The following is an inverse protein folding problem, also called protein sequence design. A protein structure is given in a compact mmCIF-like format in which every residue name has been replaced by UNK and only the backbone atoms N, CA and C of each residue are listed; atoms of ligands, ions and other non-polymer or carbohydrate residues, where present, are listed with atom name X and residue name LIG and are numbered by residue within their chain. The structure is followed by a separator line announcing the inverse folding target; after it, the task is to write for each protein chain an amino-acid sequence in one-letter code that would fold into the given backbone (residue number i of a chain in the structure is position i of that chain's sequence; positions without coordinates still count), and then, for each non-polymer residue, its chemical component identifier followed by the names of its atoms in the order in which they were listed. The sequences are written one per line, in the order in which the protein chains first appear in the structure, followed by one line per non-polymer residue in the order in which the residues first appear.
data_IF_479717247665
#
_entry.id   IF_479717247665
#
_cell.length_a   1.000
_cell.length_b   1.000
_cell.length_c   1.000
_cell.angle_alpha   90.00
_cell.angle_beta   90.00
_cell.angle_gamma   90.00
#
_symmetry.space_group_name_H-M   'P 1'
#
loop_
_entity.id
_entity.type
_entity.pdbx_description
1 polymer ?
#
# COMPACT_ATOMS: atom_id res chain seq x y z
N UNK A 1 31.76 -106.76 -17.90
CA UNK A 1 30.25 -107.18 -17.48
C UNK A 1 30.34 -107.49 -18.60
N UNK A 2 29.49 -109.38 -18.32
CA UNK A 2 29.00 -109.77 -19.32
C UNK A 2 27.74 -110.35 -19.26
N UNK A 3 27.34 -110.73 -20.63
CA UNK A 3 25.59 -110.99 -20.70
C UNK A 3 25.43 -112.70 -20.23
N UNK A 4 24.14 -113.03 -20.49
CA UNK A 4 23.82 -114.63 -20.47
C UNK A 4 24.03 -114.87 -21.53
N UNK A 5 24.49 -114.77 -22.89
CA UNK A 5 25.33 -115.37 -23.61
C UNK A 5 26.83 -115.50 -24.47
N UNK A 6 27.39 -115.15 -23.43
CA UNK A 6 28.79 -115.74 -23.41
C UNK A 6 29.95 -115.19 -24.40
N UNK A 7 29.63 -114.05 -25.19
CA UNK A 7 30.36 -113.35 -26.33
C UNK A 7 31.33 -112.34 -25.39
N UNK A 8 32.23 -112.11 -25.72
CA UNK A 8 33.21 -111.15 -25.29
C UNK A 8 34.00 -110.16 -26.43
N UNK A 9 33.51 -108.96 -26.15
CA UNK A 9 34.44 -108.22 -27.05
C UNK A 9 35.00 -107.24 -26.76
N UNK A 10 36.47 -107.49 -26.69
CA UNK A 10 37.65 -106.80 -25.97
C UNK A 10 38.20 -105.96 -27.19
N UNK A 11 38.17 -104.17 -27.30
CA UNK A 11 38.99 -103.66 -27.82
C UNK A 11 40.22 -103.08 -27.33
N UNK A 12 41.02 -103.17 -27.65
CA UNK A 12 42.46 -102.23 -27.33
C UNK A 12 42.42 -101.15 -28.00
N UNK A 13 43.01 -99.90 -27.26
CA UNK A 13 42.54 -98.73 -27.21
C UNK A 13 44.24 -98.10 -26.87
N UNK A 14 45.12 -97.68 -28.15
CA UNK A 14 46.69 -97.52 -28.12
C UNK A 14 46.80 -95.53 -27.60
N UNK A 15 47.16 -95.02 -26.45
CA UNK A 15 47.31 -93.84 -25.79
C UNK A 15 48.88 -93.64 -25.42
N UNK A 16 49.14 -92.88 -26.84
CA UNK A 16 50.64 -92.31 -26.61
C UNK A 16 50.90 -90.75 -25.42
N UNK A 17 51.32 -91.26 -25.00
CA UNK A 17 52.55 -90.16 -23.88
C UNK A 17 53.38 -89.33 -24.46
N UNK A 18 52.51 -87.82 -24.58
CA UNK A 18 54.07 -87.02 -24.94
C UNK A 18 54.70 -85.84 -23.83
N UNK A 19 55.43 -85.92 -23.63
CA UNK A 19 56.74 -85.55 -22.23
C UNK A 19 57.21 -84.05 -22.83
N UNK A 20 55.88 -82.82 -21.78
CA UNK A 20 56.65 -81.72 -22.10
C UNK A 20 57.19 -81.27 -21.14
N UNK A 21 57.91 -81.04 -20.39
CA UNK A 21 59.04 -80.17 -19.60
C UNK A 21 59.76 -79.37 -20.34
N UNK A 22 59.04 -78.15 -19.94
CA UNK A 22 60.01 -76.93 -20.00
C UNK A 22 59.65 -75.82 -19.00
N UNK A 23 60.80 -76.01 -17.77
CA UNK A 23 60.94 -75.12 -16.79
C UNK A 23 61.97 -73.77 -17.84
N UNK A 24 61.59 -72.72 -17.54
CA UNK A 24 62.44 -71.13 -17.23
C UNK A 24 61.78 -70.30 -17.19
N UNK A 25 60.84 -70.20 -16.02
CA UNK A 25 60.22 -68.58 -15.68
C UNK A 25 61.48 -67.77 -15.27
N UNK A 26 61.70 -66.08 -15.09
CA UNK A 26 62.21 -65.33 -14.41
C UNK A 26 62.09 -65.81 -13.19
N UNK A 27 63.27 -65.30 -12.09
CA UNK A 27 63.17 -65.49 -10.51
C UNK A 27 62.32 -64.94 -9.76
N UNK A 28 61.25 -65.26 -8.97
CA UNK A 28 60.22 -64.61 -8.22
C UNK A 28 60.97 -63.54 -7.66
N UNK A 29 60.12 -61.92 -7.94
CA UNK A 29 60.01 -60.74 -7.12
C UNK A 29 60.03 -61.36 -5.80
N UNK A 30 60.71 -60.47 -5.23
CA UNK A 30 61.02 -60.55 -3.22
C UNK A 30 59.24 -60.88 -3.06
N UNK A 31 59.14 -61.87 -2.72
CA UNK A 31 57.71 -61.97 -2.00
C UNK A 31 57.34 -60.88 -0.89
N UNK A 32 56.58 -59.54 -1.20
CA UNK A 32 56.23 -58.83 0.13
C UNK A 32 55.40 -59.43 1.10
N UNK A 33 56.22 -59.62 2.57
CA UNK A 33 55.68 -59.88 3.66
C UNK A 33 54.74 -59.31 3.37
N UNK A 34 53.97 -60.31 4.31
CA UNK A 34 52.57 -59.96 4.52
C UNK A 34 52.24 -61.01 6.23
N UNK A 35 51.95 -60.38 6.70
CA UNK A 35 52.74 -61.00 8.45
C UNK A 35 51.20 -61.58 8.72
N UNK A 36 50.33 -60.71 8.40
CA UNK A 36 48.75 -61.35 8.79
C UNK A 36 47.95 -62.04 7.64
N UNK A 37 48.33 -61.74 6.58
CA UNK A 37 47.75 -62.13 5.17
C UNK A 37 46.18 -61.32 5.03
N UNK A 38 46.06 -60.47 4.88
CA UNK A 38 44.87 -59.32 4.78
C UNK A 38 45.02 -59.24 3.44
N UNK A 39 47.12 -59.25 2.24
CA UNK A 39 46.50 -58.77 1.16
C UNK A 39 47.33 -57.23 1.08
N UNK A 40 47.72 -56.81 2.31
CA UNK A 40 48.41 -55.64 2.33
C UNK A 40 49.61 -56.06 2.52
N UNK A 41 51.07 -55.60 1.46
CA UNK A 41 52.22 -55.97 2.33
C UNK A 41 52.00 -55.10 3.65
N UNK A 42 53.35 -55.68 4.71
CA UNK A 42 54.04 -54.89 6.02
C UNK A 42 54.68 -53.49 5.79
N UNK A 43 55.16 -53.39 4.69
CA UNK A 43 55.67 -52.25 4.42
C UNK A 43 55.02 -50.98 4.11
N UNK A 44 54.09 -51.41 3.86
CA UNK A 44 52.84 -50.42 3.44
C UNK A 44 51.48 -50.54 4.38
N UNK A 45 51.45 -51.33 4.77
CA UNK A 45 50.39 -51.66 6.28
C UNK A 45 50.86 -50.89 7.14
N UNK A 46 49.80 -50.22 7.87
CA UNK A 46 49.70 -49.52 9.24
C UNK A 46 49.71 -50.73 10.42
N UNK A 47 49.07 -51.68 10.35
CA UNK A 47 48.82 -52.84 11.25
C UNK A 47 49.14 -54.30 10.73
N UNK A 48 50.66 -54.20 10.52
CA UNK A 48 50.97 -55.73 10.10
C UNK A 48 51.39 -57.03 10.73
N UNK A 49 50.00 -56.92 11.54
CA UNK A 49 49.82 -58.07 12.63
C UNK A 49 48.21 -58.14 12.84
N UNK A 50 47.44 -57.43 12.71
CA UNK A 50 45.92 -57.27 12.35
C UNK A 50 45.46 -57.71 11.21
N UNK A 51 44.80 -58.69 10.41
CA UNK A 51 44.21 -58.74 9.38
C UNK A 51 43.34 -58.17 9.21
N UNK A 52 42.46 -57.64 10.08
CA UNK A 52 41.44 -56.75 9.72
C UNK A 52 41.58 -55.30 9.66
N UNK A 53 43.00 -54.40 10.07
CA UNK A 53 43.38 -53.35 9.92
C UNK A 53 44.77 -53.27 9.14
N UNK A 54 44.43 -51.73 8.16
CA UNK A 54 46.05 -51.78 7.26
C UNK A 54 45.83 -50.44 6.78
N UNK A 55 45.10 -49.17 7.42
CA UNK A 55 45.22 -48.14 6.76
C UNK A 55 44.87 -47.33 8.50
N UNK A 56 45.79 -46.45 8.71
CA UNK A 56 45.56 -45.18 9.85
C UNK A 56 45.67 -43.77 9.35
N UNK A 57 44.39 -43.31 9.06
CA UNK A 57 44.35 -42.11 8.48
C UNK A 57 45.21 -40.91 9.07
N UNK A 58 44.80 -40.61 10.18
CA UNK A 58 45.18 -39.64 11.29
C UNK A 58 46.53 -39.95 12.01
N UNK A 59 46.49 -41.32 11.97
CA UNK A 59 48.25 -41.87 12.64
C UNK A 59 48.26 -41.92 14.65
N UNK A 60 46.47 -41.92 14.80
CA UNK A 60 46.32 -42.03 16.34
C UNK A 60 46.59 -43.24 16.52
N UNK A 61 46.83 -44.41 16.05
CA UNK A 61 47.51 -46.15 16.19
C UNK A 61 45.93 -46.72 16.58
N UNK A 62 44.97 -46.34 15.93
CA UNK A 62 43.47 -46.91 15.44
C UNK A 62 43.63 -47.34 14.04
N UNK A 63 43.23 -48.51 13.22
CA UNK A 63 42.93 -48.68 12.23
C UNK A 63 41.67 -48.34 11.56
N UNK A 64 41.47 -47.61 10.50
CA UNK A 64 40.04 -47.21 10.04
C UNK A 64 39.19 -48.03 9.97
N UNK A 65 39.21 -49.19 9.81
CA UNK A 65 38.22 -50.22 9.80
C UNK A 65 37.45 -49.71 11.14
N UNK A 66 38.47 -49.79 12.47
CA UNK A 66 37.73 -49.76 13.82
C UNK A 66 37.41 -48.20 14.30
N UNK A 67 38.12 -47.29 13.70
CA UNK A 67 37.60 -45.95 14.14
C UNK A 67 36.04 -45.33 13.34
N UNK A 68 35.90 -44.68 14.60
CA UNK A 68 34.53 -44.24 14.02
C UNK A 68 35.19 -42.64 13.38
N UNK A 69 36.14 -42.13 13.67
CA UNK A 69 36.44 -40.57 13.00
C UNK A 69 38.07 -40.83 12.24
N UNK A 70 38.27 -41.53 10.98
CA UNK A 70 39.37 -41.88 10.07
C UNK A 70 40.29 -40.91 10.25
N UNK A 71 39.64 -39.61 10.51
CA UNK A 71 40.67 -38.02 9.82
C UNK A 71 41.03 -37.35 11.28
N UNK A 72 40.30 -37.72 12.19
CA UNK A 72 40.13 -36.77 13.78
C UNK A 72 39.69 -34.79 13.38
N UNK A 73 39.54 -35.15 12.19
CA UNK A 73 38.33 -33.75 11.83
C UNK A 73 37.59 -33.22 13.25
N UNK A 74 37.07 -34.34 14.04
CA UNK A 74 35.76 -33.95 14.94
C UNK A 74 34.68 -34.34 13.82
N UNK A 75 33.94 -34.80 13.30
CA UNK A 75 33.12 -35.40 12.53
C UNK A 75 33.37 -37.05 12.49
N UNK A 76 31.97 -37.98 12.90
CA UNK A 76 31.98 -39.17 13.08
C UNK A 76 31.82 -39.66 11.40
N UNK A 77 32.69 -40.62 10.67
CA UNK A 77 32.53 -41.48 9.48
C UNK A 77 31.12 -41.66 8.97
N UNK A 78 30.57 -41.38 9.43
CA UNK A 78 28.68 -42.25 9.47
C UNK A 78 28.08 -40.55 9.26
N UNK A 79 28.32 -39.09 9.99
CA UNK A 79 28.14 -38.01 9.80
C UNK A 79 28.51 -37.24 7.75
N UNK A 80 29.85 -37.49 7.95
CA UNK A 80 30.88 -37.28 6.96
C UNK A 80 29.66 -38.41 5.43
N UNK A 81 29.87 -39.42 5.80
CA UNK A 81 29.53 -39.85 4.55
C UNK A 81 27.70 -39.77 4.58
N UNK A 82 26.79 -38.87 5.37
CA UNK A 82 25.80 -38.92 4.91
C UNK A 82 25.73 -37.12 4.31
N UNK A 83 26.71 -36.52 4.78
CA UNK A 83 26.95 -35.12 4.35
C UNK A 83 27.75 -34.73 2.97
N UNK A 84 28.15 -35.72 2.90
CA UNK A 84 29.03 -36.21 1.32
C UNK A 84 30.79 -35.65 1.09
N UNK A 85 30.88 -35.29 2.71
CA UNK A 85 32.66 -35.10 2.93
C UNK A 85 33.46 -36.51 2.90
N UNK A 86 34.44 -36.41 2.63
CA UNK A 86 35.61 -37.33 2.84
C UNK A 86 36.29 -38.04 4.14
N UNK A 87 36.11 -39.03 4.19
CA UNK A 87 35.88 -39.71 5.13
C UNK A 87 37.89 -39.60 6.48
N UNK A 88 38.73 -39.75 4.72
CA UNK A 88 40.52 -39.86 4.81
C UNK A 88 41.16 -38.20 5.39
N UNK A 89 40.30 -37.41 5.00
CA UNK A 89 40.87 -35.85 4.67
C UNK A 89 40.11 -34.69 5.72
N UNK A 90 41.01 -34.27 6.56
CA UNK A 90 41.14 -33.36 7.97
C UNK A 90 40.49 -31.98 7.52
N UNK A 91 40.69 -31.86 6.06
CA UNK A 91 40.34 -30.46 5.62
C UNK A 91 38.58 -30.68 4.98
N UNK A 92 38.43 -31.69 4.66
CA UNK A 92 36.59 -32.35 3.89
C UNK A 92 35.53 -32.17 5.28
N UNK A 93 35.36 -30.74 5.87
CA UNK A 93 34.52 -30.93 6.86
C UNK A 93 33.25 -30.64 5.88
N UNK A 94 31.99 -31.76 6.34
CA UNK A 94 30.36 -31.17 6.34
C UNK A 94 30.38 -29.88 6.07
N UNK A 95 29.38 -29.39 4.96
CA UNK A 95 29.39 -28.11 4.82
C UNK A 95 27.99 -27.74 5.66
N UNK A 96 28.55 -26.11 6.34
CA UNK A 96 28.04 -25.62 6.94
C UNK A 96 27.55 -23.78 6.43
N UNK A 97 26.86 -23.94 5.59
CA UNK A 97 26.17 -22.50 5.37
C UNK A 97 26.81 -21.45 5.66
N UNK A 98 26.37 -21.05 7.20
CA UNK A 98 26.13 -19.85 7.70
C UNK A 98 27.11 -19.68 8.79
N UNK A 99 27.60 -20.72 9.24
CA UNK A 99 28.62 -21.18 10.35
C UNK A 99 27.96 -20.74 11.55
N UNK A 100 27.06 -21.51 11.67
CA UNK A 100 26.25 -21.05 13.34
C UNK A 100 27.01 -22.61 13.79
N UNK A 101 27.33 -23.66 13.44
CA UNK A 101 27.93 -24.81 14.04
C UNK A 101 27.03 -25.78 13.73
N UNK A 102 25.87 -25.84 13.09
CA UNK A 102 24.91 -26.98 12.74
C UNK A 102 25.27 -26.85 11.17
N UNK A 103 25.81 -28.34 10.80
CA UNK A 103 26.23 -28.76 9.76
C UNK A 103 24.18 -28.74 8.43
N UNK A 104 24.61 -28.47 7.33
CA UNK A 104 23.39 -27.97 6.57
C UNK A 104 22.19 -29.56 6.76
N UNK A 105 22.96 -30.17 6.77
CA UNK A 105 22.12 -31.80 6.42
C UNK A 105 21.24 -32.12 7.96
N UNK A 106 21.88 -31.05 9.44
CA UNK A 106 20.56 -31.22 10.57
C UNK A 106 20.25 -29.91 10.85
N UNK A 107 20.46 -28.80 10.08
CA UNK A 107 20.41 -27.24 10.46
C UNK A 107 18.64 -27.52 9.34
N UNK A 108 17.96 -26.46 10.24
CA UNK A 108 16.33 -26.08 9.77
C UNK A 108 16.21 -24.90 8.83
N UNK A 109 17.69 -24.45 9.07
CA UNK A 109 17.52 -23.08 8.38
C UNK A 109 19.55 -22.55 8.00
N UNK A 110 19.49 -23.52 7.10
CA UNK A 110 20.71 -23.29 6.25
C UNK A 110 21.72 -22.12 6.38
N UNK A 111 21.22 -21.04 5.62
CA UNK A 111 22.08 -19.61 5.53
C UNK A 111 21.73 -18.80 6.77
N UNK A 112 20.41 -19.10 7.87
CA UNK A 112 20.47 -18.21 8.80
C UNK A 112 19.41 -17.36 8.38
N UNK A 113 18.63 -17.08 7.41
CA UNK A 113 17.87 -16.05 7.04
C UNK A 113 16.83 -15.43 7.71
N UNK A 114 16.01 -16.50 8.54
CA UNK A 114 15.02 -16.64 9.16
C UNK A 114 13.85 -17.30 8.48
N UNK A 115 14.40 -17.94 7.47
CA UNK A 115 13.27 -19.21 6.53
C UNK A 115 14.21 -20.70 6.84
N UNK A 116 13.22 -21.36 7.10
CA UNK A 116 13.69 -23.11 6.89
C UNK A 116 13.83 -23.38 5.74
N UNK A 117 14.39 -24.38 5.19
CA UNK A 117 14.68 -24.98 4.31
C UNK A 117 13.22 -25.78 3.75
N UNK A 118 12.73 -26.27 4.57
CA UNK A 118 11.33 -26.59 4.22
C UNK A 118 10.55 -25.74 2.74
N UNK A 119 10.26 -24.48 3.76
CA UNK A 119 9.65 -23.28 3.13
C UNK A 119 10.10 -22.52 2.23
N UNK A 120 11.47 -22.63 1.80
CA UNK A 120 12.47 -22.07 0.85
C UNK A 120 12.26 -23.02 -0.58
N UNK A 121 12.17 -24.57 0.06
CA UNK A 121 11.84 -25.63 -0.95
C UNK A 121 10.43 -25.27 -1.60
N UNK A 122 9.49 -24.96 -0.85
CA UNK A 122 8.40 -24.73 -1.13
C UNK A 122 8.02 -23.82 -2.23
N UNK A 123 8.44 -22.84 -1.95
CA UNK A 123 9.16 -21.29 -2.71
C UNK A 123 9.50 -21.05 -3.71
N UNK A 124 10.20 -22.01 -3.54
CA UNK A 124 11.36 -21.78 -4.91
C UNK A 124 12.66 -21.01 -4.33
N UNK A 125 12.86 -20.37 -3.43
CA UNK A 125 14.28 -20.14 -3.11
C UNK A 125 15.42 -21.14 -2.31
N UNK A 126 16.49 -20.16 -2.48
CA UNK A 126 17.73 -20.96 -2.39
C UNK A 126 18.22 -20.66 -0.66
N UNK A 127 18.16 -22.04 -0.35
CA UNK A 127 18.28 -22.22 1.25
C UNK A 127 19.68 -22.15 1.83
N UNK A 128 20.99 -22.08 0.79
CA UNK A 128 22.34 -21.76 0.86
C UNK A 128 22.17 -20.12 0.39
N UNK A 129 21.34 -19.36 0.10
CA UNK A 129 21.65 -18.13 -0.06
C UNK A 129 20.97 -17.24 0.81
N UNK A 130 21.37 -16.46 1.61
CA UNK A 130 20.33 -15.56 2.75
C UNK A 130 19.99 -14.29 2.12
N UNK A 131 20.67 -13.88 0.87
CA UNK A 131 19.92 -12.51 0.38
C UNK A 131 18.56 -13.42 -0.64
N UNK A 132 18.40 -14.47 -0.47
CA UNK A 132 17.14 -15.27 -1.36
C UNK A 132 15.59 -15.59 -0.72
N UNK A 133 15.03 -14.21 -0.02
CA UNK A 133 14.24 -14.36 0.70
C UNK A 133 12.91 -14.72 -0.22
N UNK A 134 11.77 -15.71 0.13
CA UNK A 134 10.36 -15.45 -0.25
C UNK A 134 9.75 -14.45 -0.20
N UNK A 135 9.33 -14.48 -0.98
CA UNK A 135 8.24 -13.01 -1.47
C UNK A 135 7.23 -12.65 -0.81
N UNK A 136 7.07 -11.47 -0.16
CA UNK A 136 5.73 -10.51 0.17
C UNK A 136 5.96 -9.50 -0.50
N UNK A 137 5.08 -9.38 -0.95
CA UNK A 137 4.92 -8.33 -1.96
C UNK A 137 4.51 -6.92 -1.61
N UNK A 138 3.69 -7.16 -0.56
CA UNK A 138 2.54 -5.77 -0.38
C UNK A 138 3.88 -5.67 1.39
N UNK A 139 4.38 -6.41 2.26
CA UNK A 139 5.04 -6.59 3.24
C UNK A 139 4.06 -6.80 4.40
N UNK A 140 3.07 -7.07 4.28
CA UNK A 140 1.86 -7.41 5.00
C UNK A 140 1.97 -8.72 6.35
N UNK A 141 3.39 -9.35 5.85
CA UNK A 141 4.13 -11.14 6.58
C UNK A 141 3.34 -11.82 6.49
N UNK A 142 2.79 -11.42 4.79
CA UNK A 142 2.25 -13.22 4.78
C UNK A 142 2.83 -13.20 3.52
N UNK A 143 3.19 -14.22 3.24
CA UNK A 143 4.15 -14.65 1.69
C UNK A 143 3.56 -14.79 0.37
N UNK A 144 3.59 -14.54 -0.50
CA UNK A 144 2.99 -14.10 -2.02
C UNK A 144 2.36 -15.52 -1.95
N UNK A 145 2.98 -16.79 -1.35
CA UNK A 145 2.64 -18.04 -1.80
C UNK A 145 1.06 -18.19 -1.04
N UNK A 146 0.82 -18.19 0.30
CA UNK A 146 -0.48 -18.23 1.30
C UNK A 146 -1.00 -16.52 0.94
N UNK A 147 -0.49 -15.57 0.41
CA UNK A 147 -1.95 -14.70 0.18
C UNK A 147 -2.62 -14.47 -0.70
N UNK A 148 -3.99 -13.96 -0.29
CA UNK A 148 -5.35 -14.05 -2.18
C UNK A 148 -5.21 -12.69 -2.44
N UNK A 149 -4.28 -11.72 -1.74
CA UNK A 149 -4.44 -10.17 -2.78
C UNK A 149 -2.93 -9.70 -2.19
N UNK A 150 -1.71 -10.50 -3.06
CA UNK A 150 -0.15 -10.23 -3.17
C UNK A 150 0.10 -8.69 -2.94
N UNK A 151 -0.61 -7.68 -3.53
CA UNK A 151 -0.18 -6.50 -3.02
C UNK A 151 -1.15 -5.64 -2.61
N UNK A 152 -2.34 -5.91 -1.97
CA UNK A 152 -3.32 -5.71 -0.95
C UNK A 152 -3.99 -4.53 -1.47
N UNK A 153 -4.36 -4.24 -2.96
CA UNK A 153 -4.53 -3.57 -3.21
C UNK A 153 -6.22 -3.40 -3.45
N UNK A 154 -6.67 -4.59 -2.68
CA UNK A 154 -8.50 -5.28 -2.28
C UNK A 154 -9.02 -5.89 -3.31
N UNK A 155 -8.13 -6.46 -4.35
CA UNK A 155 -8.55 -7.22 -5.55
C UNK A 155 -7.60 -8.89 -4.85
N UNK A 156 -8.47 -10.12 -5.33
CA UNK A 156 -7.64 -11.28 -5.25
C UNK A 156 -6.63 -11.31 -6.45
N UNK A 157 -5.46 -12.44 -6.12
CA UNK A 157 -4.87 -12.81 -7.47
C UNK A 157 -5.49 -13.15 -8.43
N UNK A 158 -6.59 -13.92 -8.40
CA UNK A 158 -7.47 -15.13 -9.16
C UNK A 158 -8.55 -14.26 -9.95
N UNK A 159 -8.86 -12.49 -9.03
CA UNK A 159 -9.68 -12.22 -9.92
C UNK A 159 -8.88 -11.15 -10.74
N UNK A 160 -7.51 -10.85 -10.34
CA UNK A 160 -6.73 -9.84 -11.32
C UNK A 160 -6.31 -10.87 -12.56
N UNK A 161 -5.91 -12.13 -11.67
CA UNK A 161 -5.27 -13.61 -13.08
C UNK A 161 -6.80 -12.93 -14.40
N UNK A 162 -7.75 -13.41 -13.60
CA UNK A 162 -9.22 -13.62 -14.66
C UNK A 162 -9.40 -12.49 -15.30
N UNK A 163 -9.48 -11.29 -15.07
CA UNK A 163 -9.41 -10.12 -15.58
C UNK A 163 -7.85 -9.40 -16.81
N UNK A 164 -6.72 -9.89 -16.04
CA UNK A 164 -5.60 -9.74 -17.09
C UNK A 164 -5.13 -9.10 -16.23
N UNK A 165 -5.58 -8.60 -14.58
CA UNK A 165 -4.41 -7.45 -14.60
C UNK A 165 -2.97 -8.26 -13.73
N UNK A 166 -2.05 -7.30 -13.05
CA UNK A 166 -0.76 -8.03 -12.52
C UNK A 166 -0.88 -8.20 -10.87
N UNK A 167 -1.16 -9.34 -10.36
CA UNK A 167 -1.59 -9.14 -8.73
C UNK A 167 -0.18 -8.87 -7.74
N UNK A 168 1.13 -8.22 -8.41
CA UNK A 168 1.92 -7.67 -7.98
C UNK A 168 2.34 -6.36 -7.70
N UNK A 169 1.36 -5.83 -8.27
CA UNK A 169 1.17 -4.67 -8.92
C UNK A 169 0.33 -3.56 -8.57
N UNK A 170 0.24 -2.67 -7.20
CA UNK A 170 -1.19 -2.59 -6.40
C UNK A 170 -1.72 -1.36 -7.33
N UNK A 171 -1.29 -0.95 -8.22
CA UNK A 171 -1.56 0.27 -9.33
C UNK A 171 -2.31 -0.26 -10.43
N UNK A 172 -2.58 -1.88 -10.60
CA UNK A 172 -2.73 -2.68 -11.94
C UNK A 172 -4.42 -3.16 -11.02
N UNK A 173 -5.31 -2.77 -10.79
CA UNK A 173 -6.72 -3.33 -10.85
C UNK A 173 -7.15 -3.02 -11.41
N UNK A 174 -7.87 -4.50 -11.84
CA UNK A 174 -9.59 -4.11 -12.90
C UNK A 174 -10.19 -3.11 -12.70
N UNK A 175 -10.65 -2.94 -14.15
CA UNK A 175 -11.82 -1.78 -13.94
C UNK A 175 -13.29 -2.25 -13.06
N UNK A 176 -13.81 -1.15 -12.20
CA UNK A 176 -15.23 -1.68 -11.65
C UNK A 176 -15.86 -0.08 -11.89
N UNK A 177 -16.73 0.10 -12.83
CA UNK A 177 -17.32 1.12 -13.42
C UNK A 177 -18.26 1.43 -11.93
N UNK A 178 -19.51 0.51 -12.19
CA UNK A 178 -20.42 0.92 -10.72
C UNK A 178 -19.91 1.27 -9.40
N UNK A 179 -18.65 0.15 -9.05
CA UNK A 179 -18.29 0.39 -7.59
C UNK A 179 -19.37 -0.40 -6.87
N UNK A 180 -19.60 -1.83 -7.75
CA UNK A 180 -20.74 -2.43 -7.05
C UNK A 180 -19.69 -3.73 -6.38
N UNK A 181 -18.09 -3.73 -6.59
CA UNK A 181 -17.31 -4.79 -6.20
C UNK A 181 -17.23 -6.11 -7.16
N UNK A 182 -17.75 -6.24 -8.26
CA UNK A 182 -17.42 -6.90 -9.21
C UNK A 182 -16.79 -6.21 -10.34
N UNK A 183 -15.53 -6.43 -10.57
CA UNK A 183 -14.82 -5.77 -11.61
C UNK A 183 -15.77 -6.21 -13.00
N UNK A 184 -15.23 -4.93 -13.95
CA UNK A 184 -15.96 -5.38 -15.39
C UNK A 184 -15.84 -6.47 -16.23
N UNK A 185 -14.74 -7.29 -16.28
CA UNK A 185 -14.31 -8.49 -16.66
C UNK A 185 -15.36 -9.73 -16.28
N UNK A 186 -15.90 -9.63 -14.96
CA UNK A 186 -16.74 -10.13 -14.60
C UNK A 186 -18.01 -10.03 -14.07
N UNK A 187 -18.36 -8.95 -14.09
CA UNK A 187 -19.86 -8.24 -14.38
C UNK A 187 -20.28 -8.33 -15.72
N UNK A 188 -21.59 -8.62 -15.69
CA UNK A 188 -22.49 -9.01 -16.56
C UNK A 188 -23.16 -7.31 -17.18
N UNK A 189 -23.34 -6.33 -16.08
CA UNK A 189 -23.94 -5.30 -15.81
C UNK A 189 -22.99 -4.30 -15.57
N UNK A 190 -22.28 -3.65 -16.28
CA UNK A 190 -20.62 -2.83 -15.61
C UNK A 190 -21.34 -1.71 -15.46
N UNK A 191 -22.23 -1.06 -15.60
CA UNK A 191 -22.73 0.15 -15.36
C UNK A 191 -23.70 0.31 -13.97
N UNK A 192 -24.41 -1.07 -13.74
CA UNK A 192 -25.64 -1.88 -13.43
C UNK A 192 -26.78 -0.63 -13.74
N UNK A 193 -27.23 -0.08 -14.76
CA UNK A 193 -28.37 0.54 -15.69
C UNK A 193 -29.49 -0.04 -15.59
N UNK A 194 -28.96 -1.62 -15.53
CA UNK A 194 -30.25 -2.87 -15.36
C UNK A 194 -30.10 -3.27 -16.76
N UNK A 195 -29.13 -2.94 -17.45
CA UNK A 195 -29.04 -4.03 -18.97
C UNK A 195 -28.13 -4.46 -19.14
N UNK A 196 -28.04 -5.93 -19.33
CA UNK A 196 -26.65 -6.60 -19.32
C UNK A 196 -25.69 -5.97 -20.89
N UNK A 197 -24.51 -6.16 -20.40
CA UNK A 197 -23.69 -5.34 -21.28
C UNK A 197 -23.67 -5.82 -22.92
N UNK A 198 -24.16 -7.33 -23.18
CA UNK A 198 -23.99 -7.85 -24.30
C UNK A 198 -25.27 -7.60 -25.07
N UNK A 199 -26.68 -6.86 -24.06
CA UNK A 199 -27.57 -6.45 -24.82
C UNK A 199 -27.23 -5.20 -25.50
N UNK A 200 -26.56 -4.21 -24.70
CA UNK A 200 -26.10 -2.96 -24.95
C UNK A 200 -25.19 -3.18 -26.11
N UNK A 201 -24.06 -3.89 -26.30
CA UNK A 201 -22.93 -3.68 -27.27
C UNK A 201 -23.74 -4.84 -28.86
N UNK A 202 -25.16 -5.49 -28.33
CA UNK A 202 -25.80 -5.61 -29.55
C UNK A 202 -26.40 -4.61 -29.99
N UNK A 203 -27.14 -3.68 -29.51
CA UNK A 203 -27.63 -2.72 -29.98
C UNK A 203 -27.11 -1.23 -30.44
N UNK A 204 -25.71 -1.41 -29.84
CA UNK A 204 -24.83 -0.43 -30.03
C UNK A 204 -24.48 1.17 -28.72
N UNK A 205 -24.95 0.72 -27.37
CA UNK A 205 -24.57 1.61 -26.58
C UNK A 205 -23.53 0.97 -26.13
N UNK A 206 -23.02 1.90 -24.95
CA UNK A 206 -21.66 1.49 -24.60
C UNK A 206 -22.19 0.97 -22.79
N UNK A 207 -21.56 -0.42 -22.09
CA UNK A 207 -22.01 -0.46 -20.95
C UNK A 207 -21.33 0.06 -20.07
N UNK A 208 -20.21 0.95 -20.20
CA UNK A 208 -19.97 1.40 -19.14
C UNK A 208 -20.39 2.92 -18.58
N UNK A 209 -21.97 3.38 -19.49
CA UNK A 209 -21.88 4.81 -19.29
C UNK A 209 -23.67 4.21 -18.81
N UNK A 210 -23.95 4.30 -17.52
CA UNK A 210 -25.23 4.28 -16.88
C UNK A 210 -26.31 5.45 -17.77
N UNK A 211 -26.26 6.05 -18.59
CA UNK A 211 -27.03 6.85 -19.25
C UNK A 211 -27.10 6.63 -20.84
N UNK A 212 -26.59 5.69 -20.94
CA UNK A 212 -27.03 4.82 -22.61
C UNK A 212 -27.89 3.81 -22.58
N UNK A 213 -28.59 4.19 -22.84
CA UNK A 213 -29.91 3.05 -22.77
C UNK A 213 -29.88 2.35 -24.21
N UNK A 214 -30.26 0.57 -24.37
CA UNK A 214 -30.29 0.68 -25.58
C UNK A 214 -32.34 0.55 -26.06
N UNK A 215 -32.72 1.09 -25.56
CA UNK A 215 -34.22 1.30 -25.67
C UNK A 215 -34.89 2.98 -25.98
N UNK A 216 -35.87 3.50 -27.25
CA UNK A 216 -36.27 4.63 -27.30
C UNK A 216 -36.77 5.40 -25.56
N UNK A 217 -36.64 4.77 -24.61
CA UNK A 217 -37.54 5.39 -23.58
C UNK A 217 -36.49 5.05 -22.27
N UNK A 218 -35.31 5.83 -22.31
CA UNK A 218 -34.10 5.05 -21.68
C UNK A 218 -34.37 5.04 -20.23
N UNK A 219 -34.35 6.52 -19.69
CA UNK A 219 -34.79 6.16 -18.35
C UNK A 219 -36.37 5.37 -17.81
N UNK A 220 -36.99 5.24 -18.54
CA UNK A 220 -38.26 4.38 -18.48
C UNK A 220 -39.34 5.06 -17.47
N UNK A 221 -39.30 6.74 -17.76
CA UNK A 221 -40.39 7.23 -17.77
C UNK A 221 -41.70 7.24 -18.39
N UNK A 222 -41.52 6.52 -19.70
CA UNK A 222 -42.77 6.53 -20.30
C UNK A 222 -42.60 7.74 -21.49
N UNK A 223 -42.00 8.51 -21.90
CA UNK A 223 -41.51 9.18 -22.82
C UNK A 223 -39.77 9.15 -23.39
N UNK A 224 -40.25 8.67 -24.65
CA UNK A 224 -39.51 8.22 -25.43
C UNK A 224 -38.69 9.99 -26.49
N UNK A 225 -37.29 9.15 -25.95
CA UNK A 225 -36.23 10.12 -26.96
C UNK A 225 -36.55 10.38 -28.31
N UNK A 226 -36.68 11.52 -29.19
CA UNK A 226 -37.02 11.66 -30.60
C UNK A 226 -36.31 10.50 -31.28
N UNK A 227 -37.28 9.79 -32.39
CA UNK A 227 -37.09 9.45 -33.75
C UNK A 227 -37.54 9.79 -35.09
N UNK A 228 -37.20 10.92 -34.88
CA UNK A 228 -37.59 11.84 -36.17
C UNK A 228 -39.22 11.50 -36.79
N UNK A 229 -39.91 13.03 -37.53
CA UNK A 229 -41.04 12.90 -37.99
C UNK A 229 -41.80 12.67 -37.65
N UNK A 230 -42.57 11.92 -36.57
CA UNK A 230 -43.95 11.97 -35.74
C UNK A 230 -44.02 12.77 -34.57
N UNK A 231 -44.23 14.14 -34.01
CA UNK A 231 -44.25 14.64 -33.20
C UNK A 231 -45.10 13.66 -32.10
N UNK A 232 -44.91 12.98 -30.89
CA UNK A 232 -45.33 12.65 -29.89
C UNK A 232 -44.27 12.39 -28.61
N UNK A 233 -44.17 13.30 -27.85
CA UNK A 233 -43.56 13.22 -26.30
C UNK A 233 -42.23 13.52 -27.17
N UNK A 234 -41.20 13.98 -26.60
CA UNK A 234 -39.69 14.46 -26.74
C UNK A 234 -39.13 14.34 -25.21
N UNK A 235 -38.36 13.91 -24.76
CA UNK A 235 -37.88 13.59 -23.43
C UNK A 235 -36.99 15.18 -23.20
N UNK A 236 -37.32 15.92 -22.24
CA UNK A 236 -36.51 16.80 -22.08
C UNK A 236 -35.24 16.17 -21.04
N UNK A 237 -35.72 15.24 -20.44
CA UNK A 237 -34.57 14.99 -19.71
C UNK A 237 -34.00 13.10 -19.68
N UNK A 238 -33.91 12.89 -20.66
CA UNK A 238 -33.92 11.51 -21.44
C UNK A 238 -32.99 10.42 -20.19
N UNK A 239 -32.31 11.39 -19.55
CA UNK A 239 -31.39 10.18 -18.33
C UNK A 239 -32.04 10.54 -16.81
N UNK A 240 -32.84 10.71 -17.09
CA UNK A 240 -33.58 11.33 -15.52
C UNK A 240 -35.16 11.22 -15.37
N UNK A 241 -35.77 10.17 -14.77
CA UNK A 241 -37.42 9.88 -14.88
C UNK A 241 -37.92 11.19 -14.81
N UNK A 242 -38.89 11.82 -15.56
CA UNK A 242 -39.61 12.86 -15.56
C UNK A 242 -41.07 12.62 -16.30
N UNK A 243 -41.98 12.03 -15.77
CA UNK A 243 -43.03 11.46 -16.95
C UNK A 243 -43.86 12.68 -17.13
N UNK A 244 -44.05 14.18 -16.25
CA UNK A 244 -44.62 15.57 -16.58
C UNK A 244 -43.72 16.08 -17.19
N UNK A 245 -42.78 15.78 -17.91
CA UNK A 245 -42.24 16.56 -18.65
C UNK A 245 -41.84 18.41 -18.24
N UNK A 246 -42.30 18.90 -17.42
CA UNK A 246 -41.78 19.93 -16.79
C UNK A 246 -40.57 20.93 -16.99
N UNK A 247 -41.30 21.76 -17.93
CA UNK A 247 -39.41 22.73 -18.26
C UNK A 247 -40.29 24.43 -17.84
N UNK A 248 -39.75 24.87 -16.82
CA UNK A 248 -40.07 26.03 -16.28
C UNK A 248 -39.95 27.63 -17.11
N UNK A 249 -38.75 27.17 -17.64
CA UNK A 249 -38.18 28.52 -18.27
C UNK A 249 -38.41 28.55 -19.83
N UNK A 250 -38.47 27.27 -20.31
CA UNK A 250 -39.21 26.66 -21.66
C UNK A 250 -37.11 26.55 -22.46
N UNK A 251 -36.47 26.38 -21.81
CA UNK A 251 -35.28 26.37 -22.26
C UNK A 251 -35.01 25.11 -23.08
N UNK A 252 -35.22 24.41 -22.89
CA UNK A 252 -35.95 22.86 -23.51
C UNK A 252 -35.23 21.89 -22.60
N UNK A 253 -34.76 21.81 -21.47
CA UNK A 253 -34.20 21.27 -20.81
C UNK A 253 -35.85 21.04 -19.50
N UNK A 254 -35.87 19.78 -19.02
CA UNK A 254 -36.90 19.66 -17.76
C UNK A 254 -36.44 19.60 -16.30
N UNK A 255 -36.89 20.48 -15.33
CA UNK A 255 -36.95 20.87 -14.25
C UNK A 255 -35.98 19.72 -13.57
N UNK A 256 -36.18 18.74 -13.52
CA UNK A 256 -35.26 17.88 -12.82
C UNK A 256 -33.64 17.39 -13.65
N UNK A 257 -33.27 17.90 -14.56
CA UNK A 257 -32.27 18.05 -15.55
C UNK A 257 -31.82 19.40 -15.67
N UNK A 258 -32.24 20.90 -14.97
CA UNK A 258 -31.94 22.09 -15.14
C UNK A 258 -31.54 22.60 -13.73
N UNK A 259 -30.18 23.29 -13.94
CA UNK A 259 -29.50 23.10 -12.92
C UNK A 259 -29.71 24.55 -12.65
N UNK A 260 -30.75 25.15 -13.56
CA UNK A 260 -31.03 26.58 -13.40
C UNK A 260 -32.53 26.98 -13.70
N UNK A 261 -33.73 25.81 -12.83
CA UNK A 261 -35.00 25.74 -13.49
C UNK A 261 -35.89 27.05 -13.69
N UNK A 262 -35.37 28.43 -13.53
CA UNK A 262 -36.18 30.01 -13.80
C UNK A 262 -35.04 30.55 -14.81
N UNK A 263 -33.99 30.22 -15.28
CA UNK A 263 -33.01 30.85 -16.03
C UNK A 263 -32.92 29.96 -17.12
N UNK A 264 -32.72 30.36 -18.06
CA UNK A 264 -32.62 29.70 -19.60
C UNK A 264 -30.80 29.40 -19.53
N UNK A 265 -30.48 28.27 -19.40
CA UNK A 265 -29.05 28.21 -19.46
C UNK A 265 -28.69 26.29 -20.68
N UNK A 266 -29.58 26.60 -21.31
CA UNK A 266 -29.21 25.15 -22.06
C UNK A 266 -27.74 24.71 -22.50
N UNK A 267 -26.94 25.58 -21.74
CA UNK A 267 -25.49 24.89 -22.25
C UNK A 267 -24.81 24.19 -20.54
N UNK A 268 -26.03 24.66 -19.35
CA UNK A 268 -25.88 23.75 -18.26
C UNK A 268 -24.65 24.09 -17.99
N UNK A 269 -23.99 25.09 -17.71
CA UNK A 269 -22.90 25.45 -16.98
C UNK A 269 -22.43 25.32 -15.75
N UNK A 270 -21.45 24.91 -14.65
CA UNK A 270 -21.50 24.84 -13.80
C UNK A 270 -20.52 24.48 -12.83
N UNK A 271 -19.74 25.91 -13.05
CA UNK A 271 -18.30 25.66 -12.52
C UNK A 271 -17.30 25.14 -11.37
N UNK A 272 -18.21 25.00 -10.63
CA UNK A 272 -17.76 24.87 -9.16
C UNK A 272 -18.01 23.75 -8.62
N UNK A 273 -19.37 23.12 -9.40
CA UNK A 273 -20.03 21.65 -9.61
C UNK A 273 -21.01 21.60 -8.05
N UNK A 274 -21.25 22.80 -7.91
CA UNK A 274 -22.59 22.50 -6.80
C UNK A 274 -23.94 22.09 -7.05
N UNK A 275 -24.30 22.57 -7.84
CA UNK A 275 -25.40 21.37 -8.63
C UNK A 275 -26.20 23.09 -8.71
N UNK A 276 -25.43 23.89 -8.65
CA UNK A 276 -26.43 25.00 -9.38
C UNK A 276 -25.69 25.80 -10.63
N UNK A 277 -26.60 26.23 -11.43
CA UNK A 277 -25.85 26.64 -12.78
C UNK A 277 -24.80 27.75 -12.92
N UNK A 278 -24.11 28.32 -13.67
CA UNK A 278 -23.37 29.78 -13.18
C UNK A 278 -24.10 31.01 -14.00
N UNK A 279 -25.16 30.70 -14.32
CA UNK A 279 -26.18 32.10 -14.71
C UNK A 279 -27.30 32.20 -13.50
N UNK A 280 -27.56 31.22 -12.63
CA UNK A 280 -28.56 31.18 -11.51
C UNK A 280 -27.82 31.26 -10.22
N UNK A 281 -26.40 30.73 -10.25
CA UNK A 281 -25.66 30.62 -9.05
C UNK A 281 -25.05 32.43 -8.56
N UNK A 282 -24.87 32.62 -7.21
CA UNK A 282 -24.88 33.57 -6.17
C UNK A 282 -23.28 34.01 -6.41
N UNK A 283 -22.72 32.65 -6.24
CA UNK A 283 -21.49 32.52 -5.65
C UNK A 283 -20.73 31.70 -7.40
N UNK A 284 -21.11 31.78 -8.66
CA UNK A 284 -20.10 30.41 -9.27
C UNK A 284 -18.77 30.27 -9.49
N UNK A 285 -18.08 30.72 -8.81
CA UNK A 285 -16.51 30.26 -8.53
C UNK A 285 -16.46 29.41 -7.16
N UNK A 286 -17.49 29.70 -6.02
CA UNK A 286 -17.30 28.60 -4.85
C UNK A 286 -18.52 27.73 -4.29
N UNK A 287 -18.50 26.40 -4.34
CA UNK A 287 -18.99 25.45 -3.71
C UNK A 287 -20.30 26.36 -2.85
N UNK A 288 -21.29 26.18 -3.38
CA UNK A 288 -22.52 26.75 -2.04
C UNK A 288 -23.88 26.51 -2.36
N UNK A 289 -24.33 24.91 -2.15
CA UNK A 289 -25.58 24.21 -3.01
C UNK A 289 -26.50 24.95 -2.22
N UNK A 290 -26.89 25.37 -1.57
CA UNK A 290 -27.61 26.56 -0.52
C UNK A 290 -27.82 27.60 -0.88
N UNK A 291 -27.17 28.27 -1.59
CA UNK A 291 -27.28 29.57 -2.21
C UNK A 291 -27.89 30.40 -1.10
N UNK A 292 -27.66 30.83 0.02
CA UNK A 292 -27.14 31.61 1.15
C UNK A 292 -26.83 33.49 0.32
N UNK A 293 -27.70 33.59 0.50
CA UNK A 293 -28.05 35.45 0.35
C UNK A 293 -28.89 35.83 1.07
N UNK A 294 -28.30 36.44 2.47
CA UNK A 294 -28.79 37.71 3.11
C UNK A 294 -29.26 38.68 3.44
N UNK A 295 -28.65 39.37 2.52
CA UNK A 295 -29.23 40.94 2.29
C UNK A 295 -30.33 40.94 0.80
N UNK A 296 -30.46 39.37 -0.05
CA UNK A 296 -30.51 39.77 -1.07
C UNK A 296 -30.16 40.44 -1.89
N UNK A 297 -28.23 40.64 -2.04
CA UNK A 297 -28.14 41.65 -3.21
C UNK A 297 -27.15 40.43 -4.20
N UNK A 298 -27.53 39.34 -4.14
CA UNK A 298 -27.02 38.63 -5.15
C UNK A 298 -25.67 38.42 -5.59
N UNK A 299 -24.99 38.66 -4.74
CA UNK A 299 -24.32 38.01 -4.26
C UNK A 299 -23.87 37.02 -3.11
N UNK A 300 -23.75 35.87 -2.85
CA UNK A 300 -24.06 34.76 -1.99
C UNK A 300 -23.01 34.65 -0.95
N UNK A 301 -23.50 34.53 0.33
CA UNK A 301 -22.64 35.02 2.13
C UNK A 301 -21.39 34.26 1.90
N UNK A 302 -21.08 33.17 1.14
CA UNK A 302 -19.60 32.48 0.40
C UNK A 302 -18.35 33.68 -0.13
N UNK A 303 -19.15 34.62 -0.93
CA UNK A 303 -17.99 35.36 -1.83
C UNK A 303 -18.58 36.88 -1.23
N UNK A 304 -19.75 37.08 -1.11
CA UNK A 304 -19.75 38.33 0.22
C UNK A 304 -18.79 38.77 1.18
N UNK A 305 -18.61 40.09 1.38
CA UNK A 305 -17.66 40.62 2.49
C UNK A 305 -18.45 41.16 3.58
N UNK A 306 -19.71 41.13 3.52
CA UNK A 306 -20.42 42.38 4.44
C UNK A 306 -22.30 41.60 4.21
N UNK A 307 -22.34 40.37 4.94
CA UNK A 307 -23.60 39.55 4.02
C UNK A 307 -25.18 40.23 4.58
N UNK A 308 -24.67 41.22 5.54
CA UNK A 308 -26.05 42.08 6.04
C UNK A 308 -26.14 43.30 5.35
N UNK A 309 -25.32 43.85 4.73
CA UNK A 309 -25.10 45.49 3.53
C UNK A 309 -24.77 46.34 4.69
N UNK A 310 -24.68 46.07 6.33
CA UNK A 310 -24.76 47.11 7.52
C UNK A 310 -23.78 48.04 7.17
N UNK A 311 -22.38 47.85 6.58
CA UNK A 311 -20.75 48.39 6.21
C UNK A 311 -20.36 47.72 6.99
N UNK A 312 -20.24 47.11 8.13
CA UNK A 312 -19.17 46.03 8.37
C UNK A 312 -18.57 45.11 7.77
N UNK A 313 -17.48 45.09 7.55
CA UNK A 313 -17.16 43.15 6.92
C UNK A 313 -17.34 42.15 8.15
N UNK A 314 -17.94 41.26 7.53
CA UNK A 314 -17.71 39.79 8.58
C UNK A 314 -16.61 39.18 9.30
N UNK A 315 -16.14 39.65 8.45
CA UNK A 315 -14.26 39.30 9.12
C UNK A 315 -14.35 40.28 10.54
N UNK A 316 -14.36 41.30 10.36
CA UNK A 316 -14.26 42.62 11.53
C UNK A 316 -15.49 42.23 12.63
N UNK A 317 -16.58 41.87 11.93
CA UNK A 317 -17.83 41.53 12.98
C UNK A 317 -17.33 40.62 14.09
N UNK A 318 -17.11 39.14 13.03
CA UNK A 318 -16.81 38.09 14.58
C UNK A 318 -15.60 38.57 15.06
N UNK A 319 -14.36 39.54 14.51
CA UNK A 319 -13.04 39.87 15.54
C UNK A 319 -13.87 40.31 16.40
N UNK A 320 -14.53 41.46 16.04
CA UNK A 320 -15.37 42.12 17.34
C UNK A 320 -17.05 41.41 18.41
N UNK A 321 -17.06 40.48 17.73
CA UNK A 321 -18.34 39.68 18.24
C UNK A 321 -19.81 39.79 17.99
N UNK A 322 -20.00 40.94 16.71
CA UNK A 322 -21.29 41.32 16.22
C UNK A 322 -21.22 39.81 15.49
N UNK A 323 -22.73 40.21 14.82
CA UNK A 323 -23.32 38.75 14.07
C UNK A 323 -23.16 39.09 12.41
N UNK A 324 -22.50 38.87 11.92
CA UNK A 324 -22.61 39.18 10.30
C UNK A 324 -23.61 38.91 9.45
N UNK A 325 -25.25 38.47 10.26
CA UNK A 325 -25.88 38.36 9.73
C UNK A 325 -27.53 38.75 9.78
N UNK A 326 -26.81 40.42 10.95
CA UNK A 326 -27.93 40.69 11.63
C UNK A 326 -27.60 42.45 11.59
N UNK A 327 -28.06 42.81 10.48
CA UNK A 327 -28.28 44.74 10.22
C UNK A 327 -28.22 45.69 11.57
N UNK A 328 -28.66 45.02 12.44
CA UNK A 328 -28.61 45.70 13.81
C UNK A 328 -27.60 45.23 14.74
N UNK A 329 -26.50 44.56 14.71
CA UNK A 329 -25.47 43.74 15.58
C UNK A 329 -24.53 44.72 15.21
N UNK A 330 -24.34 45.86 14.55
CA UNK A 330 -22.95 46.84 14.39
C UNK A 330 -22.01 46.59 15.85
N UNK A 331 -20.72 46.38 14.99
CA UNK A 331 -19.79 46.53 16.28
C UNK A 331 -19.39 48.46 16.98
N UNK A 332 -19.28 48.05 18.05
CA UNK A 332 -19.32 49.73 18.61
C UNK A 332 -17.46 50.76 17.41
N UNK A 333 -18.32 51.81 16.83
CA UNK A 333 -17.36 52.62 17.17
C UNK A 333 -17.77 54.21 17.54
N UNK A 334 -17.10 54.65 18.73
CA UNK A 334 -17.84 55.22 19.75
C UNK A 334 -17.26 56.86 18.89
N UNK A 335 -16.12 57.00 18.07
CA UNK A 335 -15.31 58.19 17.66
C UNK A 335 -16.14 58.14 16.55
N UNK A 336 -16.80 57.18 15.93
CA UNK A 336 -16.61 57.09 14.18
C UNK A 336 -15.80 57.69 13.58
N UNK A 337 -14.19 57.18 13.69
CA UNK A 337 -13.49 57.41 12.75
C UNK A 337 -12.93 56.41 11.59
N UNK A 338 -14.20 55.22 11.95
CA UNK A 338 -14.04 53.99 11.24
C UNK A 338 -13.25 53.08 11.01
N UNK A 339 -12.37 53.32 12.14
CA UNK A 339 -11.69 51.74 13.21
C UNK A 339 -12.96 51.64 14.34
N UNK A 340 -13.18 50.30 14.50
CA UNK A 340 -13.89 49.45 15.44
C UNK A 340 -13.34 49.58 16.97
N UNK A 341 -14.15 50.11 17.89
CA UNK A 341 -13.96 49.85 19.24
C UNK A 341 -12.83 48.86 19.29
N UNK A 342 -13.12 47.84 18.85
CA UNK A 342 -12.04 46.38 19.36
C UNK A 342 -10.92 45.94 18.41
N UNK A 343 -10.59 47.11 17.79
CA UNK A 343 -9.19 47.73 16.66
C UNK A 343 -8.75 48.70 17.35
N UNK A 344 -9.45 49.58 17.63
CA UNK A 344 -9.00 50.68 18.45
C UNK A 344 -8.82 50.68 19.36
N UNK A 345 -7.63 51.99 20.19
CA UNK A 345 -7.12 51.75 21.49
C UNK A 345 -7.68 53.23 22.27
N UNK A 346 -7.77 53.73 21.65
CA UNK A 346 -8.27 55.01 22.01
C UNK A 346 -9.73 55.59 21.79
N UNK A 347 -10.96 54.75 22.05
CA UNK A 347 -12.59 54.67 21.69
C UNK A 347 -13.05 55.91 21.50
N UNK A 348 -12.82 56.88 22.25
CA UNK A 348 -13.86 57.96 22.19
C UNK A 348 -12.72 59.14 21.53
N UNK A 349 -11.36 59.05 20.63
CA UNK A 349 -10.19 59.94 20.60
C UNK A 349 -10.14 61.23 21.37
N UNK A 350 -10.29 60.96 22.38
CA UNK A 350 -9.39 61.94 23.64
C UNK A 350 -8.66 61.83 24.22
N UNK A 351 -7.49 61.02 23.52
CA UNK A 351 -6.02 61.23 23.80
C UNK A 351 -5.40 60.49 24.93
N UNK A 352 -6.28 59.38 25.17
CA UNK A 352 -6.27 58.73 26.63
C UNK A 352 -6.41 56.89 25.93
N UNK A 353 -5.22 56.54 25.68
CA UNK A 353 -5.41 54.81 25.86
C UNK A 353 -6.76 54.34 26.79
N UNK A 354 -7.07 53.49 26.21
CA UNK A 354 -8.56 52.46 27.06
C UNK A 354 -8.13 51.63 28.14
N UNK A 355 -6.48 51.38 28.22
CA UNK A 355 -6.11 50.91 29.20
C UNK A 355 -5.89 50.89 30.79
N UNK A 356 -6.04 52.82 30.36
CA UNK A 356 -5.80 53.61 31.29
C UNK A 356 -6.77 54.66 31.52
N UNK A 357 -7.62 54.48 30.84
CA UNK A 357 -8.84 55.44 30.74
C UNK A 357 -9.99 55.26 31.81
N UNK A 358 -10.43 55.62 32.21
CA UNK A 358 -12.00 55.77 33.27
C UNK A 358 -13.24 55.62 32.60
N UNK A 359 -13.34 56.35 31.45
CA UNK A 359 -14.62 56.28 30.69
C UNK A 359 -14.25 56.47 29.15
N UNK A 360 -13.75 54.81 28.59
CA UNK A 360 -13.36 54.64 26.95
C UNK A 360 -14.04 54.86 26.33
N UNK A 361 -15.68 54.72 26.67
CA UNK A 361 -16.76 55.32 25.57
C UNK A 361 -17.14 56.25 24.90
N UNK A 362 -16.51 57.69 25.78
CA UNK A 362 -16.73 58.80 26.07
C UNK A 362 -16.28 59.83 26.43
N UNK A 363 -15.77 61.01 25.41
CA UNK A 363 -14.92 61.58 25.31
C UNK A 363 -14.92 62.77 26.43
N UNK A 364 -13.99 62.77 27.23
CA UNK A 364 -13.64 63.25 28.80
C UNK A 364 -12.17 63.81 29.13
N UNK A 365 -12.32 64.92 30.02
CA UNK A 365 -10.80 65.56 30.20
C UNK A 365 -10.61 65.00 31.25
N UNK A 366 -9.24 63.93 31.22
CA UNK A 366 -8.58 63.21 32.35
C UNK A 366 -8.03 64.71 33.23
N UNK A 367 -8.47 64.69 34.20
CA UNK A 367 -7.69 64.96 35.30
C UNK A 367 -6.71 64.64 36.17
N UNK A 368 -5.99 64.89 35.76
CA UNK A 368 -4.31 64.42 36.03
C UNK A 368 -4.27 64.98 37.84
N UNK A 369 -4.51 64.56 38.66
CA UNK A 369 -3.68 65.23 39.96
C UNK A 369 -2.07 64.99 40.28
N UNK A 370 -1.37 66.69 40.11
CA UNK A 370 -0.30 66.41 40.55
C UNK A 370 -0.73 66.22 41.98
N UNK A 371 0.49 65.10 42.34
CA UNK A 371 1.18 65.42 44.16
C UNK A 371 1.78 66.62 44.26
N UNK A 372 1.28 67.72 45.27
CA UNK A 372 2.08 68.26 45.76
C UNK A 372 2.15 68.89 47.19
N UNK A 373 2.77 68.30 48.26
CA UNK A 373 2.95 68.28 49.53
C UNK A 373 4.42 70.05 49.62
N UNK A 374 3.42 70.84 49.71
CA UNK A 374 4.16 72.10 50.21
C UNK A 374 4.51 72.09 51.40
N UNK A 375 4.09 71.37 52.25
CA UNK A 375 5.19 71.47 53.70
C UNK A 375 6.49 69.74 53.50
N UNK A 376 6.40 69.45 52.91
CA UNK A 376 7.26 68.03 52.72
C UNK A 376 6.41 66.76 53.47
N UNK A 377 5.94 66.78 54.03
CA UNK A 377 5.33 65.45 55.14
C UNK A 377 4.86 63.99 54.40
N UNK A 378 5.28 64.42 52.73
CA UNK A 378 5.10 63.19 52.07
C UNK A 378 2.64 63.06 52.60
N UNK A 379 2.48 63.84 52.78
CA UNK A 379 0.79 63.44 52.40
C UNK A 379 0.38 65.01 51.78
N UNK A 380 -0.39 64.58 50.93
CA UNK A 380 -0.42 65.48 49.35
C UNK A 380 -1.79 66.49 49.78
N UNK A 381 -0.52 67.74 50.26
CA UNK A 381 -1.44 69.27 50.69
C UNK A 381 -2.64 69.75 49.51
N UNK A 382 -2.15 69.57 48.66
CA UNK A 382 -2.92 69.92 47.06
C UNK A 382 -3.65 69.17 45.92
N UNK A 383 -4.70 69.00 45.87
CA UNK A 383 -4.78 68.19 44.49
C UNK A 383 -4.65 69.69 43.45
N UNK A 384 -3.67 69.68 42.32
CA UNK A 384 -3.91 70.56 41.62
C UNK A 384 -4.54 69.54 40.47
N UNK A 385 -5.42 69.48 40.17
CA UNK A 385 -6.20 69.23 38.81
C UNK A 385 -5.80 69.37 37.63
N UNK A 386 -4.93 68.69 36.99
CA UNK A 386 -4.27 69.45 35.81
C UNK A 386 -5.16 68.69 34.22
N UNK A 387 -5.91 69.51 33.72
CA UNK A 387 -6.54 69.10 32.69
C UNK A 387 -5.26 69.24 31.87
N UNK A 388 -5.10 67.83 31.03
CA UNK A 388 -4.11 68.17 30.22
C UNK A 388 -4.81 68.38 28.80
N UNK A 389 -4.13 69.86 28.46
CA UNK A 389 -4.61 71.12 27.49
C UNK A 389 -3.79 70.20 26.45
N UNK A 390 -4.66 69.14 25.45
CA UNK A 390 -4.49 69.07 23.46
C UNK A 390 -2.97 68.53 23.89
N UNK A 391 -2.92 67.19 23.72
CA UNK A 391 -1.76 66.16 22.73
C UNK A 391 -2.07 67.18 21.43
N UNK A 392 -0.63 67.58 20.87
CA UNK A 392 -0.58 67.70 19.46
C UNK A 392 -0.28 66.43 19.20
N UNK A 393 -0.86 65.65 18.39
CA UNK A 393 -0.05 64.65 17.53
C UNK A 393 -1.23 63.99 16.96
N UNK A 394 -1.98 64.68 15.93
CA UNK A 394 -3.03 64.66 14.49
C UNK A 394 -1.32 64.29 14.04
N UNK A 395 -1.40 63.00 13.00
CA UNK A 395 -0.74 62.63 12.30
C UNK A 395 -1.26 61.11 11.35
#
# INVERSE_FOLDING_TARGET
MTDPSGNTASTTVNITITDDLEICGPPPEPVSLDSDNDGVADSEDAFPSDPTEWKDSDGDGVGNNSDPDDDSDGFLDNTEFLAGSDLEEFNSIPEDTDGDGIINLLDDDDDNDGFSDLIEEEVGTDSLNFLNFPLDTDKDLVLDFYDLDDDNDGQSDLIELDCGTDPKNPFSRPDDTDFDGIPNCLDIDDDNDGFEDQIEINLGTDPLNVYEYPTPDGDGDGVPYFLGNVQFFNDNCPDIPNPNQLDTDDDGLGDVCDNCINIRNKDQSDLDQDGVGDLCDVCPDDFNPEQEDYDEDLLGDICDLDDDNDGQSDEDEIACGSDPKDETSLSPDFDGDGILDCFDNDNDNDGIEDSIDLNPSNFDDLLISQYVSDNGDGINDQFIILKIGNYSNSK
#
